data_IF_499799078278
#
_entry.id   IF_499799078278
#
_cell.length_a   1.000
_cell.length_b   1.000
_cell.length_c   1.000
_cell.angle_alpha   90.00
_cell.angle_beta   90.00
_cell.angle_gamma   90.00
#
_symmetry.space_group_name_H-M   'P 1'
#
loop_
_entity.id
_entity.type
_entity.pdbx_description
1 polymer ?
#
# COMPACT_ATOMS: atom_id res chain seq x y z
N UNK A 1 -8.25 11.82 -18.17
CA UNK A 1 -7.52 12.35 -16.78
C UNK A 1 -8.72 11.24 -16.30
N UNK A 2 -9.66 11.14 -15.65
CA UNK A 2 -10.91 10.43 -15.02
C UNK A 2 -10.71 8.82 -15.35
N UNK A 3 -10.51 8.19 -16.56
CA UNK A 3 -10.40 6.81 -16.19
C UNK A 3 -8.64 6.14 -15.71
N UNK A 4 -8.11 7.66 -15.81
CA UNK A 4 -6.57 7.15 -15.34
C UNK A 4 -6.59 7.22 -13.70
N UNK A 5 -7.30 7.90 -13.07
CA UNK A 5 -7.96 7.74 -11.65
C UNK A 5 -8.80 6.62 -11.62
N UNK A 6 -9.62 6.44 -11.87
CA UNK A 6 -10.36 4.84 -11.62
C UNK A 6 -9.74 4.24 -11.78
N UNK A 7 -8.80 3.99 -12.49
CA UNK A 7 -7.82 2.76 -12.98
C UNK A 7 -7.00 2.73 -11.71
N UNK A 8 -6.04 3.97 -11.74
CA UNK A 8 -5.30 3.59 -9.92
C UNK A 8 -5.97 3.38 -8.63
N UNK A 9 -7.38 3.85 -8.75
CA UNK A 9 -7.90 3.31 -7.79
C UNK A 9 -8.28 2.02 -7.76
N UNK A 10 -8.96 1.64 -8.81
CA UNK A 10 -8.84 -0.37 -9.01
C UNK A 10 -7.97 -0.95 -8.44
N UNK A 11 -6.85 -0.89 -9.09
CA UNK A 11 -5.34 -1.17 -8.82
C UNK A 11 -4.90 -1.35 -6.92
N UNK A 12 -5.10 -0.17 -6.69
CA UNK A 12 -4.51 -0.19 -5.03
C UNK A 12 -6.14 -1.02 -4.65
N UNK A 13 -7.11 -0.87 -5.14
CA UNK A 13 -8.38 -1.77 -4.10
C UNK A 13 -7.70 -3.25 -4.37
N UNK A 14 -7.80 -3.61 -5.34
CA UNK A 14 -7.47 -4.96 -5.50
C UNK A 14 -5.83 -5.54 -5.17
N UNK A 15 -5.01 -4.36 -4.79
CA UNK A 15 -3.91 -4.61 -4.20
C UNK A 15 -4.10 -4.94 -2.47
N UNK A 16 -4.94 -4.02 -2.38
CA UNK A 16 -5.79 -4.27 -0.64
C UNK A 16 -6.08 -5.33 -0.51
N UNK A 17 -7.21 -5.52 -1.20
CA UNK A 17 -8.09 -7.10 -1.37
C UNK A 17 -7.08 -8.39 -0.97
N UNK A 18 -5.71 -8.21 -1.80
CA UNK A 18 -5.10 -9.75 -2.01
C UNK A 18 -4.14 -9.82 -0.74
N UNK A 19 -3.67 -8.50 -0.25
CA UNK A 19 -2.79 -8.53 1.02
C UNK A 19 -3.54 -9.17 1.94
N UNK A 20 -5.26 -8.51 2.19
CA UNK A 20 -6.36 -9.32 2.84
C UNK A 20 -6.23 -10.47 2.85
N UNK A 21 -6.33 -11.47 2.13
CA UNK A 21 -6.43 -12.50 1.38
C UNK A 21 -5.13 -13.61 1.90
N UNK A 22 -4.28 -12.79 1.65
CA UNK A 22 -2.82 -13.14 2.29
C UNK A 22 -2.89 -13.68 3.74
N UNK A 23 -3.24 -12.52 4.54
CA UNK A 23 -3.29 -12.55 5.85
C UNK A 23 -4.13 -13.66 6.70
N UNK A 24 -5.30 -13.78 5.87
CA UNK A 24 -5.88 -14.84 6.29
C UNK A 24 -5.46 -16.50 6.21
N UNK A 25 -4.72 -16.35 4.75
CA UNK A 25 -4.33 -17.62 3.98
C UNK A 25 -2.30 -17.79 4.60
N UNK A 26 -2.24 -16.97 5.46
CA UNK A 26 -0.92 -17.13 5.80
C UNK A 26 -0.36 -18.19 6.90
N UNK A 27 -1.11 -18.83 7.74
CA UNK A 27 -0.92 -20.13 8.53
C UNK A 27 -2.18 -20.89 8.11
N UNK A 28 -2.88 -21.91 8.43
CA UNK A 28 -3.43 -23.12 8.66
C UNK A 28 -3.36 -23.59 10.05
N UNK A 29 -3.17 -23.71 11.01
CA UNK A 29 -4.82 -22.57 11.71
C UNK A 29 -4.22 -21.42 11.30
N UNK A 30 -4.98 -20.39 11.67
CA UNK A 30 -4.76 -18.82 11.48
C UNK A 30 -4.44 -18.48 13.22
N UNK A 31 -4.73 -19.60 13.69
CA UNK A 31 -4.10 -19.35 15.61
C UNK A 31 -2.82 -19.75 15.85
N UNK A 32 -2.01 -19.98 14.65
CA UNK A 32 -0.85 -20.31 14.56
C UNK A 32 0.32 -19.49 14.59
N UNK A 33 -0.44 -18.33 14.27
CA UNK A 33 0.38 -17.14 14.04
C UNK A 33 0.39 -16.30 15.31
N UNK A 34 -0.08 -16.23 15.83
CA UNK A 34 0.26 -15.77 17.46
C UNK A 34 0.61 -16.48 18.50
N UNK A 35 0.15 -17.65 18.54
CA UNK A 35 0.35 -18.87 19.38
C UNK A 35 1.15 -20.03 18.66
N UNK A 36 2.73 -19.75 19.12
CA UNK A 36 3.79 -20.59 18.54
C UNK A 36 3.41 -22.29 19.20
N UNK A 37 2.70 -22.09 20.29
CA UNK A 37 2.27 -23.60 20.20
C UNK A 37 1.21 -24.36 20.03
N UNK A 38 0.47 -23.70 19.23
CA UNK A 38 -0.59 -24.69 18.01
C UNK A 38 0.31 -24.67 17.05
N UNK A 39 0.26 -26.38 16.87
CA UNK A 39 1.28 -27.14 15.64
C UNK A 39 -0.02 -26.91 14.09
N UNK A 40 0.69 -25.71 13.21
CA UNK A 40 0.34 -25.17 12.48
C UNK A 40 1.01 -25.07 11.12
N UNK A 41 0.28 -25.59 9.86
CA UNK A 41 1.24 -25.18 8.50
C UNK A 41 1.22 -24.01 8.03
N UNK A 42 2.46 -23.30 8.14
CA UNK A 42 2.95 -21.88 8.01
C UNK A 42 3.32 -22.25 6.31
N UNK A 43 3.10 -21.20 5.64
CA UNK A 43 3.83 -21.39 4.98
C UNK A 43 5.23 -20.70 4.74
N UNK A 44 5.92 -21.59 3.89
CA UNK A 44 7.61 -21.28 3.84
C UNK A 44 8.11 -20.22 3.59
N UNK A 45 9.00 -19.39 4.20
CA UNK A 45 9.44 -17.93 3.77
C UNK A 45 8.08 -16.81 4.00
N UNK A 46 7.83 -16.73 5.33
CA UNK A 46 6.93 -15.82 5.93
C UNK A 46 7.57 -14.81 5.84
N UNK A 47 8.92 -14.84 6.45
CA UNK A 47 9.50 -13.25 6.97
C UNK A 47 10.01 -12.71 5.46
N UNK A 48 10.21 -13.46 4.46
CA UNK A 48 10.70 -12.68 3.31
C UNK A 48 9.14 -12.31 2.46
N UNK A 49 8.19 -12.72 2.44
CA UNK A 49 6.87 -12.47 2.24
C UNK A 49 6.25 -11.39 2.48
N UNK A 50 7.14 -11.41 3.90
CA UNK A 50 6.43 -10.07 4.58
C UNK A 50 7.29 -8.82 4.43
N UNK A 51 8.79 -8.70 4.17
CA UNK A 51 9.70 -7.82 4.16
C UNK A 51 9.10 -7.59 2.34
N UNK A 52 8.87 -8.22 1.38
CA UNK A 52 8.49 -8.07 0.21
C UNK A 52 7.01 -7.39 0.05
N UNK A 53 6.14 -7.53 0.83
CA UNK A 53 5.12 -6.79 1.03
C UNK A 53 5.11 -5.66 1.66
N UNK A 54 5.79 -5.56 3.04
CA UNK A 54 6.16 -3.81 3.04
C UNK A 54 7.07 -3.18 2.61
N UNK A 55 7.95 -3.40 1.37
CA UNK A 55 8.05 -2.99 0.42
C UNK A 55 7.36 -2.92 -0.81
N UNK A 56 6.09 -3.26 -0.81
CA UNK A 56 5.76 -3.10 -1.98
C UNK A 56 4.46 -2.31 -1.33
N UNK A 57 4.32 -2.36 -0.10
CA UNK A 57 2.85 -1.08 0.53
C UNK A 57 3.63 0.55 0.70
N UNK A 58 5.16 0.51 1.15
CA UNK A 58 5.45 2.11 0.87
C UNK A 58 5.55 2.29 -0.80
N UNK A 59 6.24 1.29 -1.44
CA UNK A 59 6.10 2.26 -3.11
C UNK A 59 4.98 2.11 -3.46
N UNK A 60 3.46 1.39 -3.51
CA UNK A 60 2.35 1.84 -3.30
C UNK A 60 1.78 3.29 -3.14
N UNK A 61 2.15 3.83 -1.53
CA UNK A 61 1.98 4.79 -0.90
C UNK A 61 3.13 6.01 -1.74
N UNK A 62 4.29 5.89 -2.02
CA UNK A 62 4.83 6.49 -3.09
C UNK A 62 3.82 6.89 -4.29
N UNK A 63 3.28 5.93 -4.70
CA UNK A 63 2.66 5.79 -6.19
C UNK A 63 1.37 6.78 -6.43
N UNK A 64 0.39 6.96 -5.13
CA UNK A 64 -0.54 7.35 -4.95
C UNK A 64 -0.25 8.58 -4.64
N UNK A 65 0.91 8.68 -3.86
CA UNK A 65 1.21 10.53 -3.40
C UNK A 65 1.78 10.91 -4.87
N UNK A 66 2.99 10.62 -5.84
CA UNK A 66 2.97 10.95 -6.97
C UNK A 66 1.92 11.24 -7.93
N UNK A 67 0.97 10.10 -8.05
CA UNK A 67 -0.38 10.09 -9.05
C UNK A 67 -0.94 11.72 -9.22
N UNK A 68 -1.14 12.72 -8.18
CA UNK A 68 -1.50 13.95 -8.21
C UNK A 68 -1.35 14.80 -8.34
N UNK A 69 0.39 14.91 -8.74
CA UNK A 69 1.52 15.46 -8.70
C UNK A 69 1.38 16.44 -10.11
N UNK A 70 1.59 15.60 -11.31
CA UNK A 70 2.00 16.00 -13.24
C UNK A 70 0.38 16.51 -13.19
N UNK A 71 -0.70 16.50 -12.51
CA UNK A 71 -1.80 16.96 -13.00
C UNK A 71 -1.75 18.57 -12.05
N UNK A 72 -1.32 18.34 -11.01
CA UNK A 72 -1.29 19.73 -10.06
C UNK A 72 -0.37 20.51 -11.18
N UNK A 73 0.91 19.99 -11.43
CA UNK A 73 2.26 20.88 -11.76
C UNK A 73 1.66 21.24 -13.85
N UNK A 74 0.85 20.55 -14.08
CA UNK A 74 -0.27 21.54 -15.82
C UNK A 74 -1.25 22.33 -15.18
N UNK A 75 -1.72 22.49 -13.95
CA UNK A 75 -2.72 23.21 -13.47
C UNK A 75 -1.78 24.49 -13.08
N UNK A 76 -2.27 25.97 -13.74
CA UNK A 76 -1.54 26.62 -13.37
C UNK A 76 -2.20 27.14 -11.96
N UNK A 77 -1.35 26.11 -10.77
CA UNK A 77 -1.62 26.48 -9.44
C UNK A 77 -0.97 27.25 -8.89
N UNK A 78 -1.07 28.46 -7.95
CA UNK A 78 -0.13 29.29 -7.18
C UNK A 78 1.01 28.29 -6.42
N UNK A 79 2.14 28.16 -6.09
CA UNK A 79 3.12 27.48 -5.41
C UNK A 79 2.66 26.97 -3.65
N UNK A 80 1.87 28.09 -3.30
CA UNK A 80 1.87 27.37 -1.95
C UNK A 80 1.07 26.37 -1.77
N UNK A 81 0.14 26.06 -2.89
CA UNK A 81 -1.17 24.94 -2.37
C UNK A 81 -0.24 23.69 -3.42
N UNK A 82 1.06 23.48 -3.95
CA UNK A 82 2.17 22.67 -4.24
C UNK A 82 2.77 21.86 -2.37
N UNK A 83 3.33 23.15 -2.02
CA UNK A 83 3.93 22.89 -0.45
C UNK A 83 2.94 22.34 0.63
N UNK A 84 1.99 22.88 0.21
CA UNK A 84 0.82 22.28 1.54
C UNK A 84 0.65 20.79 1.02
N UNK A 85 0.38 20.53 -0.29
CA UNK A 85 0.26 18.83 -0.64
C UNK A 85 1.63 18.68 -0.55
N UNK A 86 2.95 19.14 -0.46
CA UNK A 86 4.17 18.22 -0.79
C UNK A 86 3.91 17.97 1.13
N UNK A 87 3.76 19.28 1.93
CA UNK A 87 3.81 18.89 3.36
C UNK A 87 2.49 17.67 3.88
N UNK A 88 1.56 17.60 3.18
CA UNK A 88 0.38 16.67 4.03
C UNK A 88 0.85 15.41 3.64
N UNK A 89 1.39 15.31 2.08
CA UNK A 89 2.37 13.83 1.41
C UNK A 89 3.22 13.16 2.22
N UNK A 90 3.94 14.30 3.06
CA UNK A 90 5.71 13.91 3.86
C UNK A 90 4.85 13.65 5.35
N UNK A 91 3.96 14.80 5.36
CA UNK A 91 3.61 13.94 6.83
C UNK A 91 3.06 12.33 7.26
N UNK A 92 2.44 11.78 6.03
CA UNK A 92 1.73 10.43 5.89
C UNK A 92 2.86 9.82 6.09
N UNK A 93 4.26 9.97 6.00
CA UNK A 93 5.25 8.88 6.12
C UNK A 93 6.28 8.93 7.47
N UNK A 94 5.30 9.79 8.30
CA UNK A 94 6.02 9.98 9.59
C UNK A 94 5.08 8.88 10.92
#
# INVERSE_FOLDING_TARGET
>A
MRNVYLGAIIIVALWGLSQAIMAFTQCIPLKAVWDPRVEGWCRPHQTTLWYINGVINIVSDFAILILPLPVIWKLQLPLSQKIILSGIFGLGLL
#
